data_IF_420073211894
#
_entry.id   IF_420073211894
#
_cell.length_a   1.000
_cell.length_b   1.000
_cell.length_c   1.000
_cell.angle_alpha   90.00
_cell.angle_beta   90.00
_cell.angle_gamma   90.00
#
_symmetry.space_group_name_H-M   'P 1'
#
loop_
_entity.id
_entity.type
_entity.pdbx_description
1 polymer ?
#
# COMPACT_ATOMS: atom_id res chain seq x y z
N UNK A 1 -39.12 66.93 13.01
CA UNK A 1 -38.43 67.88 14.09
C UNK A 1 -38.17 66.83 15.11
N UNK A 2 -36.49 66.21 14.73
CA UNK A 2 -35.69 65.79 16.13
C UNK A 2 -36.57 64.31 17.07
N UNK A 3 -35.96 63.48 17.46
CA UNK A 3 -34.99 62.61 17.74
C UNK A 3 -34.87 61.99 18.60
N UNK A 4 -34.13 60.92 18.64
CA UNK A 4 -33.47 59.96 19.29
C UNK A 4 -34.49 59.02 20.68
N UNK A 5 -34.44 57.54 21.12
CA UNK A 5 -33.64 56.41 20.27
C UNK A 5 -33.62 55.75 21.32
N UNK A 6 -33.87 54.45 21.47
CA UNK A 6 -33.05 53.18 22.02
C UNK A 6 -33.21 51.90 21.17
N UNK A 7 -32.15 51.56 20.52
CA UNK A 7 -31.99 50.04 20.12
C UNK A 7 -31.53 49.14 21.09
N UNK A 8 -32.17 47.99 21.29
CA UNK A 8 -31.95 47.19 22.77
C UNK A 8 -31.25 46.15 21.73
N UNK A 9 -29.82 46.04 21.63
CA UNK A 9 -29.16 45.03 21.56
C UNK A 9 -29.76 43.60 21.99
N UNK A 10 -30.26 42.62 20.72
CA UNK A 10 -30.27 41.54 20.74
C UNK A 10 -28.76 40.59 20.26
N UNK A 11 -28.25 40.26 21.12
CA UNK A 11 -26.96 39.42 20.57
C UNK A 11 -27.98 38.35 21.02
N UNK A 12 -27.90 37.78 19.44
CA UNK A 12 -28.36 36.34 18.93
C UNK A 12 -26.92 35.63 18.86
N UNK A 13 -26.82 34.85 19.93
CA UNK A 13 -25.44 34.19 19.96
C UNK A 13 -26.01 32.89 19.01
N UNK A 14 -24.72 33.09 18.22
CA UNK A 14 -24.73 32.17 17.00
C UNK A 14 -23.81 31.14 17.62
N UNK A 15 -24.02 30.06 18.24
CA UNK A 15 -22.99 28.77 18.49
C UNK A 15 -22.79 28.36 17.15
N UNK A 16 -21.77 28.72 16.65
CA UNK A 16 -20.92 28.36 15.93
C UNK A 16 -20.75 26.81 16.55
N UNK A 17 -20.88 25.91 15.12
CA UNK A 17 -20.88 24.64 16.17
C UNK A 17 -19.67 24.45 15.17
N UNK A 18 -18.68 24.35 15.96
CA UNK A 18 -17.26 23.54 15.54
C UNK A 18 -17.76 22.11 15.75
N UNK A 19 -17.50 21.40 14.06
CA UNK A 19 -17.69 20.26 14.41
C UNK A 19 -16.32 19.43 14.88
N UNK A 20 -16.86 18.73 16.04
CA UNK A 20 -16.09 17.90 16.73
C UNK A 20 -14.86 17.03 15.76
N UNK A 21 -13.81 17.59 15.61
CA UNK A 21 -12.87 16.20 14.78
C UNK A 21 -12.15 16.01 15.69
N UNK A 22 -12.48 15.00 16.96
CA UNK A 22 -11.81 14.63 17.98
C UNK A 22 -11.95 13.08 17.49
N UNK A 23 -11.30 12.17 16.91
CA UNK A 23 -11.36 10.92 16.41
C UNK A 23 -10.27 10.57 17.56
N UNK A 24 -10.97 9.12 18.42
CA UNK A 24 -10.47 8.30 19.88
C UNK A 24 -9.15 9.29 20.69
N UNK A 25 -9.40 8.66 21.95
CA UNK A 25 -8.62 8.95 23.14
C UNK A 25 -7.43 8.06 23.08
N UNK A 26 -6.62 8.84 23.41
CA UNK A 26 -5.13 8.36 24.50
C UNK A 26 -5.77 6.77 24.50
N UNK A 27 -5.91 6.80 24.79
CA UNK A 27 -6.58 4.97 25.90
C UNK A 27 -6.89 3.91 24.66
N UNK A 28 -7.20 4.75 23.07
CA UNK A 28 -6.92 3.76 22.09
C UNK A 28 -5.97 3.49 21.36
N UNK A 29 -5.16 4.36 21.50
CA UNK A 29 -3.66 3.82 20.77
C UNK A 29 -3.31 3.42 21.96
N UNK A 30 -3.29 3.64 23.20
CA UNK A 30 -2.42 2.63 24.57
C UNK A 30 -2.75 0.95 24.36
N UNK A 31 -4.08 0.46 23.83
CA UNK A 31 -4.44 -0.58 23.45
C UNK A 31 -3.33 -1.19 22.94
N UNK A 32 -2.69 -0.75 21.93
CA UNK A 32 -1.71 -1.27 21.29
C UNK A 32 -0.27 -1.40 22.04
N UNK A 33 -0.26 -0.98 22.96
CA UNK A 33 0.58 -1.48 23.88
C UNK A 33 1.03 -3.08 24.82
N UNK A 34 2.47 -3.74 23.77
CA UNK A 34 2.76 -4.92 23.32
C UNK A 34 2.27 -6.04 24.47
N UNK A 35 2.55 -4.90 25.72
CA UNK A 35 1.94 -5.84 27.41
C UNK A 35 0.52 -6.25 27.04
N UNK A 36 -0.22 -5.70 26.86
CA UNK A 36 -2.19 -5.69 26.29
C UNK A 36 -1.90 -6.37 25.18
N UNK A 37 -1.58 -6.23 24.16
CA UNK A 37 -1.63 -7.32 23.16
C UNK A 37 -1.31 -8.44 23.01
N UNK A 38 0.00 -8.58 23.91
CA UNK A 38 0.18 -10.12 24.20
C UNK A 38 -0.57 -10.62 25.30
N UNK A 39 -1.12 -10.08 25.87
CA UNK A 39 -2.18 -10.54 26.87
C UNK A 39 -3.43 -11.11 25.74
N UNK A 40 -4.03 -10.42 25.03
CA UNK A 40 -5.17 -10.19 24.11
C UNK A 40 -5.05 -11.62 23.23
N UNK A 41 -3.98 -11.83 22.89
CA UNK A 41 -3.20 -12.95 22.00
C UNK A 41 -3.59 -14.41 22.66
N UNK A 42 -2.92 -14.04 24.15
CA UNK A 42 -2.83 -15.56 25.15
C UNK A 42 -4.47 -15.50 25.45
N UNK A 43 -4.97 -14.83 25.40
CA UNK A 43 -7.01 -14.69 25.52
C UNK A 43 -7.49 -15.43 24.51
N UNK A 44 -7.49 -15.17 23.36
CA UNK A 44 -8.10 -15.10 22.27
C UNK A 44 -7.31 -16.51 21.14
N UNK A 45 -6.14 -16.83 21.81
CA UNK A 45 -5.73 -17.81 20.94
C UNK A 45 -5.27 -17.17 19.71
N UNK A 46 -4.86 -15.63 19.47
CA UNK A 46 -4.76 -15.26 17.90
C UNK A 46 -3.15 -14.92 18.10
N UNK A 47 -2.64 -14.96 16.58
CA UNK A 47 -0.85 -14.70 16.38
C UNK A 47 -0.76 -14.34 15.22
N UNK A 48 -0.17 -13.18 15.00
CA UNK A 48 -0.05 -12.55 13.91
C UNK A 48 0.75 -13.63 12.26
N UNK A 49 -0.43 -14.04 11.46
CA UNK A 49 -0.46 -14.27 10.31
C UNK A 49 0.74 -13.86 9.59
N UNK A 50 2.26 -14.23 9.88
CA UNK A 50 3.53 -13.67 9.04
C UNK A 50 3.36 -14.65 7.73
N UNK A 51 3.63 -16.34 7.37
CA UNK A 51 3.70 -17.12 6.69
C UNK A 51 2.33 -17.67 6.39
N UNK A 52 2.10 -17.78 5.02
CA UNK A 52 0.86 -18.97 4.39
C UNK A 52 1.31 -19.66 3.49
N UNK A 53 1.49 -20.83 3.69
CA UNK A 53 1.82 -22.04 2.43
C UNK A 53 1.07 -22.49 1.62
N UNK A 54 1.00 -21.33 0.71
CA UNK A 54 0.38 -21.38 -0.91
C UNK A 54 1.42 -21.60 -1.74
N UNK A 55 1.09 -22.17 -2.68
CA UNK A 55 2.04 -22.35 -3.78
C UNK A 55 1.81 -21.09 -4.58
N UNK A 56 2.98 -20.12 -5.25
CA UNK A 56 2.60 -18.55 -5.85
C UNK A 56 3.63 -18.64 -6.97
N UNK A 57 3.26 -17.75 -7.67
CA UNK A 57 4.22 -16.84 -9.03
C UNK A 57 4.38 -15.42 -8.70
N UNK A 58 5.56 -15.12 -9.07
CA UNK A 58 6.02 -13.97 -8.90
C UNK A 58 5.58 -13.02 -10.00
N UNK A 59 5.88 -11.54 -9.53
CA UNK A 59 5.63 -10.40 -10.57
C UNK A 59 6.46 -9.07 -10.16
N UNK A 60 6.82 -8.44 -11.09
CA UNK A 60 7.59 -7.01 -10.21
C UNK A 60 7.31 -6.30 -11.40
N UNK A 61 7.33 -5.13 -10.83
CA UNK A 61 6.46 -3.62 -11.68
C UNK A 61 7.75 -2.51 -11.51
N UNK A 62 7.23 -1.27 -11.79
CA UNK A 62 8.12 -0.18 -11.82
C UNK A 62 7.00 0.79 -12.14
N UNK A 63 6.44 1.26 -11.03
CA UNK A 63 5.37 2.22 -11.20
C UNK A 63 5.40 3.84 -10.21
N UNK A 64 6.96 4.09 -10.96
CA UNK A 64 7.08 5.28 -9.87
C UNK A 64 7.39 4.96 -8.85
N UNK A 65 6.96 5.88 -7.40
CA UNK A 65 7.73 5.56 -5.84
C UNK A 65 6.97 4.14 -5.85
N UNK A 66 7.70 3.61 -4.96
CA UNK A 66 7.47 1.76 -4.57
C UNK A 66 6.58 2.07 -3.52
N UNK A 67 6.54 2.88 -2.84
CA UNK A 67 5.11 3.15 -1.90
C UNK A 67 4.04 3.15 -2.03
N UNK A 68 3.56 3.78 -2.48
CA UNK A 68 2.57 3.46 -3.19
C UNK A 68 1.96 2.16 -4.31
N UNK A 69 3.01 1.61 -4.81
CA UNK A 69 2.47 -0.11 -5.65
C UNK A 69 2.88 -0.59 -4.40
N UNK A 70 3.74 -0.59 -3.73
CA UNK A 70 3.59 -2.10 -2.49
C UNK A 70 2.20 -1.85 -1.95
N UNK A 71 1.84 -0.83 -1.21
CA UNK A 71 -0.02 -0.37 -0.33
C UNK A 71 -1.00 -1.15 -1.19
N UNK A 72 -1.07 -0.99 -2.80
CA UNK A 72 -1.84 -1.43 -3.82
C UNK A 72 -1.67 -2.72 -3.80
N UNK A 73 -0.34 -3.23 -4.32
CA UNK A 73 -0.56 -4.75 -4.90
C UNK A 73 -0.50 -5.80 -3.43
N UNK A 74 -0.03 -5.28 -2.19
CA UNK A 74 -0.20 -5.87 -0.85
C UNK A 74 -1.23 -5.81 0.09
N UNK A 75 -2.47 -4.85 -0.40
CA UNK A 75 -3.61 -5.34 -0.28
C UNK A 75 -4.60 -5.44 -1.46
N UNK A 76 -3.93 -6.41 -2.32
CA UNK A 76 -5.20 -6.87 -3.19
C UNK A 76 -5.12 -8.30 -3.21
N UNK A 77 -6.18 -8.96 -3.34
CA UNK A 77 -6.46 -10.32 -2.71
C UNK A 77 -5.79 -11.15 -3.16
N UNK A 78 -5.25 -12.30 -3.17
CA UNK A 78 -4.49 -13.29 -3.44
C UNK A 78 -2.81 -12.74 -3.68
N UNK A 79 -2.68 -11.48 -3.26
CA UNK A 79 -1.02 -11.18 -3.16
C UNK A 79 -0.93 -12.06 -1.82
N UNK A 80 0.16 -12.60 -1.37
CA UNK A 80 0.45 -13.20 -0.49
C UNK A 80 2.15 -12.17 0.17
N UNK A 81 2.85 -11.79 -0.19
CA UNK A 81 3.60 -10.66 0.34
C UNK A 81 4.30 -9.94 -0.58
N UNK A 82 4.58 -8.64 -0.41
CA UNK A 82 5.60 -7.72 -1.33
C UNK A 82 6.90 -7.57 -0.91
N UNK A 83 7.80 -7.09 -1.47
CA UNK A 83 8.64 -6.14 -1.37
C UNK A 83 9.42 -5.42 -2.34
N UNK A 84 9.73 -4.52 -1.84
CA UNK A 84 10.65 -3.20 -2.35
C UNK A 84 11.63 -3.11 -2.72
N UNK A 85 12.29 -2.98 -3.86
CA UNK A 85 13.86 -2.79 -4.47
C UNK A 85 14.02 -2.20 -5.74
N UNK A 86 15.43 -2.79 -6.26
CA UNK A 86 15.62 -1.82 -7.13
C UNK A 86 16.11 -2.87 -8.36
N UNK A 87 15.49 -2.81 -9.43
CA UNK A 87 15.74 -3.80 -10.90
C UNK A 87 15.98 -2.88 -12.30
N UNK A 88 16.17 -3.70 -13.49
CA UNK A 88 15.90 -3.26 -14.24
C UNK A 88 17.19 -2.52 -14.93
N UNK A 89 18.53 -2.77 -14.11
CA UNK A 89 19.40 -2.26 -14.41
C UNK A 89 20.72 -2.99 -14.27
N UNK A 90 22.16 -2.35 -14.71
CA UNK A 90 22.97 -3.64 -14.73
C UNK A 90 24.45 -3.33 -13.28
N UNK A 91 23.68 -2.00 -13.07
CA UNK A 91 24.68 -1.21 -11.96
C UNK A 91 24.66 -2.45 -10.93
N UNK A 92 25.90 -3.23 -10.36
CA UNK A 92 25.65 -3.81 -9.06
C UNK A 92 25.41 -3.30 -8.05
N UNK A 93 24.91 -3.65 -6.48
CA UNK A 93 24.49 -3.56 -5.77
C UNK A 93 23.87 -1.79 -5.27
N UNK A 94 22.80 -1.66 -6.12
CA UNK A 94 22.32 -0.29 -6.09
C UNK A 94 22.10 0.36 -4.61
N UNK A 95 21.82 1.08 -4.39
CA UNK A 95 21.48 1.81 -3.11
C UNK A 95 20.47 3.38 -3.56
N UNK A 96 19.77 3.32 -2.71
CA UNK A 96 18.59 4.54 -2.55
C UNK A 96 19.49 5.94 -3.29
N UNK A 97 20.40 6.23 -2.75
CA UNK A 97 21.17 7.46 -2.97
C UNK A 97 22.45 6.95 -4.42
N UNK A 98 22.45 5.56 -4.48
CA UNK A 98 22.90 5.40 -5.93
C UNK A 98 22.82 4.36 -6.83
N UNK A 99 21.70 4.55 -7.34
CA UNK A 99 20.88 3.47 -7.95
C UNK A 99 21.44 2.93 -8.82
N UNK A 100 22.47 4.12 -10.17
CA UNK A 100 22.79 3.68 -11.12
C UNK A 100 21.74 3.36 -12.13
N UNK A 101 21.40 2.96 -12.85
CA UNK A 101 20.94 2.80 -14.15
C UNK A 101 19.50 1.59 -13.65
N UNK A 102 19.22 1.41 -12.35
CA UNK A 102 17.88 0.59 -11.75
C UNK A 102 16.75 1.63 -11.65
N UNK A 103 15.80 0.66 -11.90
CA UNK A 103 14.14 1.30 -11.18
C UNK A 103 13.81 1.03 -9.86
N UNK A 104 13.16 1.53 -9.70
CA UNK A 104 12.35 0.96 -8.21
C UNK A 104 11.00 0.51 -8.15
N UNK A 105 11.42 -0.72 -8.52
CA UNK A 105 10.58 -1.82 -8.34
C UNK A 105 9.69 -2.61 -7.68
N UNK A 106 8.31 -2.92 -6.96
CA UNK A 106 8.06 -3.97 -6.40
C UNK A 106 7.54 -5.47 -6.72
N UNK A 107 8.85 -6.01 -5.82
CA UNK A 107 8.37 -7.43 -6.07
C UNK A 107 7.30 -8.32 -5.59
N UNK A 108 6.27 -9.15 -5.80
CA UNK A 108 4.93 -9.90 -5.41
C UNK A 108 5.10 -11.03 -5.61
N UNK A 109 4.47 -12.14 -4.35
CA UNK A 109 4.22 -12.85 -4.60
C UNK A 109 2.63 -13.41 -4.73
N UNK A 110 2.12 -13.72 -5.63
CA UNK A 110 0.75 -13.77 -6.24
C UNK A 110 -0.11 -15.33 -5.82
N UNK A 111 -0.79 -16.14 -5.09
CA UNK A 111 -1.83 -17.15 -5.69
C UNK A 111 -2.32 -17.26 -7.15
N UNK A 112 -1.88 -17.86 -8.20
CA UNK A 112 -2.77 -18.00 -9.31
C UNK A 112 -3.67 -18.09 -9.41
N UNK A 113 -4.13 -19.29 -8.67
CA UNK A 113 -5.64 -19.70 -8.00
C UNK A 113 -6.91 -18.54 -7.64
N UNK A 114 -6.30 -17.24 -7.42
CA UNK A 114 -7.09 -15.94 -6.75
C UNK A 114 -6.64 -15.42 -7.01
N UNK A 115 -5.74 -14.91 -7.95
CA UNK A 115 -5.40 -13.68 -8.72
C UNK A 115 -5.16 -13.80 -10.24
N UNK A 116 -4.98 -13.19 -11.26
CA UNK A 116 -4.03 -13.59 -12.24
C UNK A 116 -3.35 -12.73 -12.57
N UNK A 117 -2.33 -12.79 -13.60
CA UNK A 117 -1.47 -12.15 -13.87
C UNK A 117 -1.78 -10.48 -14.96
N UNK A 118 -3.01 -11.15 -15.70
CA UNK A 118 -4.21 -9.81 -16.19
C UNK A 118 -4.81 -8.82 -14.99
N UNK A 119 -5.08 -9.54 -13.82
CA UNK A 119 -5.40 -8.69 -13.24
C UNK A 119 -4.50 -7.92 -12.20
N UNK A 120 -3.01 -8.43 -12.56
CA UNK A 120 -2.49 -7.32 -11.22
C UNK A 120 -1.87 -6.28 -12.41
N UNK A 121 -1.89 -6.97 -14.00
CA UNK A 121 -1.80 -5.49 -15.16
C UNK A 121 -2.49 -4.71 -15.39
N UNK A 122 -4.13 -4.98 -14.52
CA UNK A 122 -4.98 -3.98 -14.97
C UNK A 122 -5.07 -3.11 -13.34
N UNK A 123 -4.28 -3.89 -12.34
CA UNK A 123 -3.62 -2.64 -11.09
C UNK A 123 -2.53 -1.69 -11.81
N UNK A 124 -1.71 -2.07 -12.48
CA UNK A 124 -0.60 -1.83 -12.95
C UNK A 124 -0.98 -0.34 -13.83
N UNK A 125 -1.90 -0.75 -14.85
CA UNK A 125 -2.23 0.48 -15.59
C UNK A 125 -2.81 1.50 -14.85
N UNK A 126 -3.86 1.16 -14.29
CA UNK A 126 -4.69 2.13 -13.96
C UNK A 126 -4.26 2.93 -12.79
N UNK A 127 -2.80 2.53 -12.14
CA UNK A 127 -2.65 3.15 -10.95
C UNK A 127 -1.31 4.02 -10.94
N UNK A 128 -0.67 4.60 -12.05
CA UNK A 128 0.40 5.00 -12.02
C UNK A 128 0.39 5.88 -13.46
N UNK A 129 1.69 6.96 -14.06
CA UNK A 129 1.96 7.52 -15.11
C UNK A 129 2.69 6.96 -15.62
N UNK A 130 2.45 6.68 -17.14
CA UNK A 130 3.28 5.70 -17.87
C UNK A 130 3.48 6.64 -19.31
N UNK A 131 3.60 8.06 -19.23
CA UNK A 131 3.52 8.70 -20.56
C UNK A 131 4.57 10.02 -20.11
N UNK A 132 4.66 10.40 -21.36
CA UNK A 132 5.55 11.62 -21.99
C UNK A 132 5.20 13.26 -21.65
N UNK A 133 3.92 12.99 -21.02
CA UNK A 133 4.00 14.71 -20.49
C UNK A 133 5.02 15.08 -19.15
N UNK A 134 5.61 14.09 -19.06
CA UNK A 134 6.74 14.65 -18.16
C UNK A 134 7.91 13.42 -18.20
N UNK A 135 9.17 14.19 -18.06
CA UNK A 135 10.33 13.68 -17.99
C UNK A 135 10.47 12.34 -16.86
N UNK A 136 9.95 11.64 -16.94
CA UNK A 136 10.48 10.63 -15.28
C UNK A 136 11.73 10.12 -15.94
N UNK A 137 12.07 10.21 -14.14
CA UNK A 137 13.83 9.85 -14.12
C UNK A 137 13.39 8.07 -14.44
N UNK A 138 14.86 7.58 -14.49
CA UNK A 138 14.91 6.08 -15.10
C UNK A 138 14.20 5.50 -14.00
N UNK A 139 14.72 6.10 -12.31
CA UNK A 139 14.01 5.38 -11.22
C UNK A 139 12.71 5.59 -10.82
N UNK A 140 12.25 6.12 -11.77
CA UNK A 140 10.49 6.21 -11.54
C UNK A 140 10.03 5.56 -12.81
N UNK A 141 10.84 5.03 -13.53
CA UNK A 141 9.91 4.63 -15.28
C UNK A 141 9.01 3.47 -14.38
N UNK A 142 8.25 3.60 -15.51
CA UNK A 142 6.95 2.52 -15.82
C UNK A 142 7.66 1.24 -16.20
N UNK A 143 7.40 -0.07 -15.71
CA UNK A 143 8.49 -1.11 -16.16
C UNK A 143 7.43 -2.08 -15.65
N UNK A 144 7.81 -3.21 -16.29
CA UNK A 144 7.29 -4.97 -16.34
C UNK A 144 8.21 -5.77 -16.65
N UNK A 145 8.91 -6.57 -15.48
CA UNK A 145 9.75 -7.10 -15.26
C UNK A 145 9.02 -8.54 -14.98
N UNK A 146 9.26 -9.71 -16.36
CA UNK A 146 8.71 -10.93 -16.54
C UNK A 146 9.31 -11.53 -16.07
N UNK A 147 8.53 -12.85 -15.65
CA UNK A 147 9.53 -13.79 -15.18
C UNK A 147 9.26 -14.64 -15.51
N UNK A 148 8.44 -15.64 -16.93
CA UNK A 148 8.14 -16.41 -17.87
C UNK A 148 7.67 -15.72 -19.19
N UNK A 149 7.95 -16.90 -19.95
CA UNK A 149 7.61 -16.47 -21.67
C UNK A 149 5.83 -16.17 -21.66
N UNK A 150 5.23 -16.78 -20.91
CA UNK A 150 3.43 -16.76 -20.61
C UNK A 150 3.21 -15.10 -19.73
N UNK A 151 3.94 -14.72 -19.13
CA UNK A 151 4.39 -13.36 -18.38
C UNK A 151 4.22 -11.82 -19.70
N UNK A 152 5.36 -12.21 -20.19
CA UNK A 152 6.01 -11.44 -21.40
C UNK A 152 4.67 -11.14 -22.53
N UNK A 153 4.19 -12.61 -22.92
CA UNK A 153 2.96 -12.59 -24.07
C UNK A 153 1.70 -11.61 -23.61
N UNK A 154 1.61 -12.30 -22.15
CA UNK A 154 -0.32 -11.37 -21.66
C UNK A 154 0.38 -9.80 -21.69
N UNK A 155 2.09 -9.58 -21.21
CA UNK A 155 2.59 -8.17 -20.64
C UNK A 155 2.09 -7.32 -22.37
N UNK A 156 2.97 -7.76 -23.13
CA UNK A 156 2.76 -7.43 -24.51
C UNK A 156 1.67 -7.09 -25.23
N UNK A 157 0.54 -7.95 -25.02
CA UNK A 157 -0.98 -8.02 -25.32
C UNK A 157 -1.77 -7.07 -24.41
N UNK A 158 -1.71 -6.88 -23.12
CA UNK A 158 -2.12 -5.71 -22.28
C UNK A 158 -1.82 -4.00 -22.76
N UNK A 159 -0.20 -3.93 -23.02
CA UNK A 159 0.22 -2.50 -23.51
C UNK A 159 -0.17 -2.47 -24.69
N UNK A 160 -0.78 -3.51 -25.63
CA UNK A 160 -1.55 -2.90 -27.22
C UNK A 160 -3.15 -3.10 -26.88
N UNK A 161 -3.38 -3.96 -26.13
CA UNK A 161 -4.85 -3.12 -26.12
C UNK A 161 -4.92 -2.01 -24.61
N UNK A 162 -3.86 -1.39 -23.92
CA UNK A 162 -4.44 -0.32 -23.16
C UNK A 162 -3.42 0.95 -23.93
N UNK A 163 -2.59 1.32 -25.14
CA UNK A 163 -2.26 1.91 -26.05
C UNK A 163 -3.39 2.28 -27.22
N UNK A 164 -4.33 1.25 -27.41
CA UNK A 164 -5.41 1.38 -28.04
C UNK A 164 -6.81 2.11 -27.60
N UNK A 165 -6.88 2.04 -26.36
CA UNK A 165 -7.84 2.46 -24.93
C UNK A 165 -7.87 3.85 -24.99
N UNK A 166 -6.21 4.50 -24.50
CA UNK A 166 -6.01 5.53 -24.11
C UNK A 166 -5.28 6.39 -25.49
N UNK A 167 -5.63 5.64 -26.44
CA UNK A 167 -5.22 6.75 -27.44
C UNK A 167 -5.89 8.21 -27.86
N UNK A 168 -4.99 9.60 -28.11
CA UNK A 168 -4.06 9.76 -28.62
C UNK A 168 -2.82 9.02 -27.09
N UNK A 169 -2.83 9.00 -26.48
CA UNK A 169 -1.43 9.31 -25.35
C UNK A 169 -0.70 8.25 -25.80
N UNK A 170 0.73 8.26 -25.39
CA UNK A 170 2.22 7.39 -26.08
C UNK A 170 2.19 6.71 -24.62
N UNK A 171 2.01 5.48 -24.25
CA UNK A 171 2.80 4.59 -23.31
C UNK A 171 4.21 4.31 -23.18
N UNK A 172 4.80 4.72 -22.41
CA UNK A 172 6.26 4.45 -22.49
C UNK A 172 6.90 3.49 -21.56
N UNK A 173 6.19 2.18 -21.38
CA UNK A 173 5.95 1.64 -20.38
C UNK A 173 7.13 0.19 -21.14
N UNK A 174 8.11 -0.13 -20.42
CA UNK A 174 9.53 -1.42 -20.68
C UNK A 174 8.51 -2.20 -20.32
N UNK A 175 8.63 -3.17 -21.38
CA UNK A 175 8.57 -5.24 -20.94
C UNK A 175 9.75 -5.73 -21.42
N UNK A 176 10.55 -6.47 -20.03
CA UNK A 176 11.89 -6.50 -20.06
C UNK A 176 12.31 -7.82 -19.60
N UNK A 177 12.85 -8.78 -19.32
CA UNK A 177 12.94 -10.14 -18.22
C UNK A 177 13.24 -9.92 -17.09
N UNK A 178 12.90 -10.48 -16.16
CA UNK A 178 12.89 -9.84 -15.10
C UNK A 178 14.57 -10.21 -14.58
N UNK A 179 15.53 -9.11 -14.35
CA UNK A 179 16.89 -9.41 -13.76
C UNK A 179 17.20 -9.66 -12.43
N UNK A 180 18.44 -9.22 -11.82
CA UNK A 180 18.16 -9.51 -10.46
C UNK A 180 17.85 -8.41 -9.30
N UNK A 181 17.12 -8.56 -8.65
CA UNK A 181 16.27 -7.98 -7.85
C UNK A 181 17.07 -7.40 -6.80
N UNK A 182 17.69 -6.28 -6.27
CA UNK A 182 17.79 -6.31 -5.32
C UNK A 182 17.27 -5.68 -4.06
N UNK A 183 16.82 -5.78 -3.05
CA UNK A 183 16.12 -4.93 -1.81
C UNK A 183 16.42 -3.81 -1.35
N UNK A 184 15.31 -3.13 -1.43
CA UNK A 184 15.60 -1.53 -0.84
C UNK A 184 16.23 -1.94 0.09
N UNK A 185 16.71 -1.03 1.30
CA UNK A 185 16.93 -0.86 2.79
C UNK A 185 15.66 -1.40 3.28
N UNK A 186 15.80 -1.22 4.79
CA UNK A 186 14.80 -1.89 5.61
C UNK A 186 13.56 -0.59 6.02
N UNK A 187 14.27 0.79 5.91
CA UNK A 187 13.04 2.01 6.14
C UNK A 187 12.52 2.02 4.73
N UNK A 188 12.01 1.32 4.01
CA UNK A 188 11.54 1.57 2.70
C UNK A 188 11.04 0.46 2.69
N UNK A 189 11.05 -1.01 3.48
CA UNK A 189 9.80 -1.69 2.94
C UNK A 189 8.83 -1.70 4.00
N UNK A 190 7.32 -1.99 3.44
CA UNK A 190 6.01 -1.72 4.09
C UNK A 190 6.41 -0.02 4.87
N UNK A 191 6.74 0.60 3.77
CA UNK A 191 6.93 2.05 5.04
C UNK A 191 5.58 2.83 5.31
N UNK A 192 4.80 2.56 4.55
CA UNK A 192 2.91 2.86 5.54
C UNK A 192 2.71 2.01 6.71
N UNK A 193 2.82 0.94 7.03
CA UNK A 193 2.99 0.19 8.32
C UNK A 193 4.10 0.39 9.31
N UNK A 194 5.49 1.03 8.91
CA UNK A 194 6.45 1.58 9.95
C UNK A 194 6.13 2.47 10.68
N UNK A 195 4.89 3.70 9.87
CA UNK A 195 5.21 4.68 10.30
C UNK A 195 3.88 4.92 11.46
N UNK A 196 3.18 3.77 11.79
CA UNK A 196 2.69 2.78 13.42
C UNK A 196 2.85 2.03 13.82
N UNK A 197 3.82 2.74 14.50
CA UNK A 197 5.28 2.00 15.32
C UNK A 197 4.58 1.12 16.39
N UNK A 198 3.45 1.34 17.36
CA UNK A 198 3.27 0.57 18.05
C UNK A 198 2.55 -0.58 17.56
N UNK A 199 1.72 -0.41 16.64
CA UNK A 199 1.19 -1.23 15.74
C UNK A 199 2.17 -2.67 15.24
N UNK A 200 3.32 -1.81 14.52
CA UNK A 200 4.21 -2.78 13.92
C UNK A 200 4.89 -3.65 15.05
N UNK A 201 5.22 -2.78 15.94
CA UNK A 201 5.90 -3.98 17.69
C UNK A 201 5.35 -4.93 18.08
N UNK A 202 4.20 -4.12 17.97
CA UNK A 202 2.49 -5.37 18.67
C UNK A 202 2.67 -6.43 17.65
N UNK A 203 3.35 -6.28 16.44
CA UNK A 203 3.44 -7.70 15.47
C UNK A 203 4.39 -8.49 15.04
N UNK A 204 5.44 -7.94 16.02
CA UNK A 204 6.81 -8.41 16.41
C UNK A 204 7.76 -8.10 14.74
N UNK A 205 7.04 -7.00 14.47
CA UNK A 205 7.80 -6.80 12.75
C UNK A 205 9.56 -6.70 12.84
N UNK A 206 10.40 -7.77 12.43
CA UNK A 206 11.54 -7.24 12.25
C UNK A 206 12.49 -7.04 10.74
N UNK A 207 12.98 -6.82 10.23
CA UNK A 207 13.48 -6.62 8.81
C UNK A 207 13.14 -7.36 7.65
N UNK A 208 13.35 -8.49 8.36
CA UNK A 208 12.97 -9.62 7.89
C UNK A 208 11.74 -9.70 7.46
N UNK A 209 10.97 -9.71 8.33
CA UNK A 209 9.79 -9.84 8.18
C UNK A 209 9.08 -9.02 7.32
N UNK A 210 9.02 -7.49 7.49
CA UNK A 210 9.04 -6.64 6.34
C UNK A 210 9.08 -6.66 5.31
N UNK A 211 10.14 -7.45 4.86
CA UNK A 211 9.79 -8.36 3.34
C UNK A 211 9.29 -9.41 2.93
N UNK A 212 8.80 -10.12 3.64
CA UNK A 212 8.57 -11.17 3.68
C UNK A 212 6.95 -11.79 3.98
N UNK A 213 6.29 -11.19 4.89
CA UNK A 213 5.14 -11.35 6.03
C UNK A 213 3.98 -11.20 5.41
N UNK A 214 3.08 -11.71 5.35
CA UNK A 214 1.62 -11.73 4.38
C UNK A 214 0.61 -10.60 5.21
N UNK A 215 0.42 -10.77 6.57
CA UNK A 215 -0.12 -9.82 7.48
C UNK A 215 0.51 -8.24 7.21
N UNK A 216 2.00 -8.27 7.05
CA UNK A 216 2.40 -7.04 6.62
C UNK A 216 2.11 -6.52 5.59
N UNK A 217 2.18 -6.96 4.42
CA UNK A 217 2.05 -6.74 3.27
C UNK A 217 0.69 -6.03 2.97
N UNK A 218 -0.77 -7.17 3.75
CA UNK A 218 -1.87 -6.48 3.78
C UNK A 218 -2.46 -5.46 4.19
N UNK A 219 -1.40 -5.39 5.74
CA UNK A 219 -1.63 -3.99 6.62
C UNK A 219 -0.90 -2.48 5.89
N UNK A 220 0.02 -2.95 5.16
CA UNK A 220 0.61 -1.74 4.60
C UNK A 220 -0.14 -0.87 3.42
N UNK A 221 -0.85 -1.53 2.77
CA UNK A 221 -2.26 -1.32 2.16
C UNK A 221 -3.27 -0.82 2.67
N UNK A 222 -4.11 -1.32 3.60
CA UNK A 222 -5.28 -1.40 4.74
C UNK A 222 -4.89 -0.18 4.88
N UNK A 223 -3.90 0.61 5.85
CA UNK A 223 -3.73 1.53 6.59
C UNK A 223 -3.70 2.73 5.78
N UNK A 224 -3.65 2.85 4.67
CA UNK A 224 -3.63 3.63 3.60
C UNK A 224 -5.23 3.50 3.20
N UNK A 225 -6.52 2.51 3.48
CA UNK A 225 -7.37 2.73 3.01
C UNK A 225 -7.75 1.94 1.72
N UNK A 226 -6.65 1.37 1.03
CA UNK A 226 -6.37 0.58 -0.02
C UNK A 226 -7.81 -1.35 0.25
N UNK A 227 -8.01 -1.08 -0.61
CA UNK A 227 -9.53 -2.65 -0.88
C UNK A 227 -10.98 -2.01 0.29
N UNK A 228 -10.48 -0.69 1.14
CA UNK A 228 -11.93 -0.03 2.02
C UNK A 228 -12.23 -1.20 2.94
N UNK A 229 -13.15 -0.41 3.91
CA UNK A 229 -13.87 -1.30 4.93
C UNK A 229 -14.64 -2.48 5.08
N UNK A 230 -14.99 -2.89 3.51
CA UNK A 230 -15.40 -3.96 3.44
C UNK A 230 -14.35 -5.00 3.44
N UNK A 231 -13.65 -5.13 2.15
CA UNK A 231 -12.38 -5.76 2.18
C UNK A 231 -11.74 -6.10 3.34
N UNK A 232 -11.55 -5.43 4.09
CA UNK A 232 -10.79 -5.51 5.21
C UNK A 232 -11.55 -6.55 6.71
N UNK A 233 -12.82 -6.19 6.39
CA UNK A 233 -13.45 -7.09 7.63
C UNK A 233 -13.52 -8.52 6.61
N UNK A 234 -13.94 -8.92 5.28
CA UNK A 234 -13.60 -10.39 5.07
C UNK A 234 -12.03 -10.99 4.89
N UNK A 235 -11.26 -10.05 5.10
CA UNK A 235 -9.84 -10.96 5.28
C UNK A 235 -9.55 -10.82 6.68
N UNK A 236 -9.75 -10.23 7.63
CA UNK A 236 -9.00 -9.83 9.00
C UNK A 236 -9.21 -10.97 9.71
N UNK A 237 -9.77 -11.72 10.13
CA UNK A 237 -10.03 -13.21 10.55
C UNK A 237 -8.33 -14.14 10.26
N UNK A 238 -8.31 -13.78 8.79
CA UNK A 238 -7.01 -14.39 8.33
C UNK A 238 -5.85 -13.70 9.16
N UNK A 239 -5.85 -12.98 9.10
CA UNK A 239 -4.46 -12.09 9.40
C UNK A 239 -3.81 -12.25 11.00
N UNK A 240 -4.37 -13.08 12.27
CA UNK A 240 -4.39 -13.39 13.11
C UNK A 240 -4.26 -12.04 14.28
N UNK A 241 -4.91 -11.07 14.11
CA UNK A 241 -4.81 -9.89 14.53
C UNK A 241 -5.53 -9.50 16.34
N UNK A 242 -5.55 -9.02 16.82
CA UNK A 242 -6.50 -9.34 18.34
C UNK A 242 -7.68 -8.03 18.19
N UNK A 243 -8.35 -8.52 18.55
CA UNK A 243 -9.76 -7.20 18.93
C UNK A 243 -9.30 -5.55 18.64
N UNK A 244 -8.65 -5.68 19.65
CA UNK A 244 -7.66 -4.37 19.44
C UNK A 244 -6.42 -3.86 18.39
N UNK A 245 -6.26 -4.59 17.86
CA UNK A 245 -5.31 -4.56 16.47
C UNK A 245 -6.27 -4.42 14.85
N UNK A 246 -7.49 -5.05 15.42
CA UNK A 246 -8.66 -4.83 14.44
C UNK A 246 -9.23 -3.55 14.51
N UNK A 247 -9.70 -3.29 15.54
CA UNK A 247 -10.51 -1.76 15.66
C UNK A 247 -9.47 -0.92 15.33
N UNK A 248 -7.92 -0.68 15.53
CA UNK A 248 -7.28 0.01 15.16
C UNK A 248 -6.76 0.24 13.64
N UNK A 249 -6.87 -0.85 12.81
CA UNK A 249 -6.61 -1.05 11.89
C UNK A 249 -7.72 -0.68 10.84
N UNK A 250 -9.30 -1.07 11.36
CA UNK A 250 -10.48 -0.89 10.80
C UNK A 250 -10.64 0.76 10.80
N UNK A 251 -10.14 1.42 12.13
CA UNK A 251 -10.43 2.96 12.09
C UNK A 251 -9.73 3.89 10.95
N UNK A 252 -8.38 2.94 10.69
CA UNK A 252 -7.53 4.01 9.90
C UNK A 252 -7.91 3.63 8.21
N UNK A 253 -8.42 2.58 8.14
CA UNK A 253 -8.99 1.77 7.24
C UNK A 253 -10.50 2.88 6.77
N UNK A 254 -11.05 3.18 7.40
CA UNK A 254 -12.61 3.68 7.58
C UNK A 254 -12.11 5.64 7.20
N UNK A 255 -11.09 6.09 7.81
CA UNK A 255 -10.70 7.74 7.73
C UNK A 255 -9.39 7.63 6.52
N UNK A 256 -9.08 7.15 5.78
CA UNK A 256 -8.16 6.89 4.72
C UNK A 256 -8.95 6.06 3.30
N UNK A 257 -9.77 5.84 3.41
CA UNK A 257 -11.04 5.35 2.27
C UNK A 257 -11.36 6.56 1.59
N UNK A 258 -10.83 6.01 -0.08
CA UNK A 258 -11.03 7.13 -0.73
C UNK A 258 -9.80 7.89 -0.75
N UNK A 259 -8.58 7.60 -0.19
CA UNK A 259 -7.77 8.42 -0.10
C UNK A 259 -6.67 8.35 -1.43
N UNK A 260 -5.95 8.88 -1.85
CA UNK A 260 -4.86 8.77 -2.82
C UNK A 260 -4.06 7.59 -2.71
N UNK A 261 -3.21 6.76 -3.38
CA UNK A 261 -1.74 6.60 -3.05
C UNK A 261 -0.85 7.27 -3.77
N UNK A 262 -0.57 8.64 -2.74
CA UNK A 262 0.19 9.35 -3.00
C UNK A 262 2.12 8.76 -2.39
N UNK A 263 3.31 9.36 -3.26
CA UNK A 263 3.75 9.53 -2.24
C UNK A 263 4.36 11.13 -2.53
#
# INVERSE_FOLDING_TARGET
MWSVQYYIFLASFVTFALGSHWGYSADFYNKLCPSLVRSEQLECGVYPTHHVETEYEKATFGMGCFWGAECLFGATLGVLNTRVGYSGGTTPNPKYRSLGDHTEVVELHYDPKVVKFEDLLELFWNNHEYGLTTKIKKQYASLILYHTDKQREIAEKSLKQEQERRNPEVITTLIVPASEFYPAEDYHQKYRLQSHKDLAESLGMTPELLQTSYVAAKLNGYLVGVGGVEQFQKEADNFGLTPSQKEYVRHHVEENEGGGLFC
#
